data_IF_782264099607
#
_entry.id   IF_782264099607
#
_cell.length_a   1.000
_cell.length_b   1.000
_cell.length_c   1.000
_cell.angle_alpha   90.00
_cell.angle_beta   90.00
_cell.angle_gamma   90.00
#
_symmetry.space_group_name_H-M   'P 1'
#
loop_
_entity.id
_entity.type
_entity.pdbx_description
1 polymer ?
#
# COMPACT_ATOMS: atom_id res chain seq x y z
N UNK A 1 -2.74 11.43 -2.99
CA UNK A 1 -1.98 10.42 -3.06
C UNK A 1 -1.75 9.90 -4.34
N UNK A 2 -0.15 9.78 -4.61
CA UNK A 2 -0.06 9.30 -5.74
C UNK A 2 0.68 7.69 -6.03
N UNK A 3 -0.35 7.19 -6.68
CA UNK A 3 0.44 5.55 -6.66
C UNK A 3 1.51 5.64 -8.04
N UNK A 4 2.66 5.63 -7.40
CA UNK A 4 3.68 5.36 -7.78
C UNK A 4 3.49 3.90 -8.55
N UNK A 5 4.67 3.17 -10.08
CA UNK A 5 4.47 1.98 -10.45
C UNK A 5 4.70 1.14 -9.36
N UNK A 6 4.82 -0.22 -9.23
CA UNK A 6 5.27 -1.29 -8.27
C UNK A 6 7.22 -0.90 -8.33
N UNK A 7 7.44 -0.87 -7.44
CA UNK A 7 8.63 -1.22 -7.09
C UNK A 7 9.03 -2.85 -7.59
N UNK A 8 8.29 -3.81 -6.92
CA UNK A 8 8.63 -5.10 -7.30
C UNK A 8 7.34 -5.60 -7.83
N UNK A 9 7.04 -6.65 -8.52
CA UNK A 9 5.97 -7.65 -9.30
C UNK A 9 6.23 -9.18 -9.62
N UNK A 10 5.76 -10.05 -7.85
CA UNK A 10 5.75 -11.50 -8.20
C UNK A 10 4.51 -11.91 -8.54
N UNK A 11 5.00 -12.23 -10.26
CA UNK A 11 3.45 -13.04 -10.44
C UNK A 11 3.73 -15.10 -10.17
N UNK A 12 2.76 -15.49 -9.43
CA UNK A 12 3.01 -16.87 -9.52
C UNK A 12 1.59 -17.53 -10.34
N UNK A 13 1.20 -18.55 -10.36
CA UNK A 13 0.02 -19.37 -10.88
C UNK A 13 -1.45 -18.87 -10.74
N UNK A 14 -1.80 -18.67 -9.67
CA UNK A 14 -2.86 -18.23 -8.75
C UNK A 14 -2.80 -16.99 -7.79
N UNK A 15 -1.67 -16.22 -8.20
CA UNK A 15 -1.37 -14.80 -7.02
C UNK A 15 -0.64 -14.14 -8.04
N UNK A 16 -0.70 -13.17 -7.50
CA UNK A 16 0.06 -11.77 -8.24
C UNK A 16 0.56 -11.01 -6.60
N UNK A 17 1.93 -10.83 -6.61
CA UNK A 17 2.34 -9.52 -5.29
C UNK A 17 3.07 -8.52 -5.52
N UNK A 18 2.49 -7.75 -5.77
CA UNK A 18 2.80 -5.84 -5.61
C UNK A 18 3.81 -5.46 -4.19
N UNK A 19 4.78 -5.24 -4.61
CA UNK A 19 6.18 -4.86 -3.62
C UNK A 19 5.45 -2.84 -3.84
N UNK A 20 4.65 -2.28 -3.11
CA UNK A 20 4.53 -0.80 -3.63
C UNK A 20 5.02 0.29 -2.78
N UNK A 21 4.89 1.51 -3.15
CA UNK A 21 5.33 2.26 -2.13
C UNK A 21 4.43 3.60 -2.67
N UNK A 22 4.19 4.14 -1.79
CA UNK A 22 3.20 5.40 -1.07
C UNK A 22 3.36 6.65 -0.59
N UNK A 23 3.26 7.73 -1.38
CA UNK A 23 3.77 8.87 -0.95
C UNK A 23 2.79 10.20 -1.13
N UNK A 24 2.71 10.31 -0.05
CA UNK A 24 1.63 11.60 0.29
C UNK A 24 2.39 12.65 1.30
N UNK A 25 1.52 13.98 1.37
CA UNK A 25 1.50 14.95 2.18
C UNK A 25 -0.07 15.45 2.63
N UNK A 26 0.42 15.84 3.95
CA UNK A 26 -1.31 15.84 4.85
C UNK A 26 -1.31 17.31 4.38
N UNK A 27 -2.47 17.97 4.77
CA UNK A 27 -2.58 19.30 4.85
C UNK A 27 -1.76 20.09 5.75
N UNK A 28 -0.84 19.36 6.81
CA UNK A 28 0.34 20.25 7.77
C UNK A 28 0.99 20.73 7.25
N UNK A 29 1.26 19.86 5.61
CA UNK A 29 2.70 19.91 5.54
C UNK A 29 3.73 18.19 5.87
N UNK A 30 2.90 17.68 6.32
CA UNK A 30 3.65 16.48 7.56
C UNK A 30 3.85 15.41 5.84
N UNK A 31 4.65 14.91 5.57
CA UNK A 31 5.25 13.90 4.76
C UNK A 31 4.86 12.50 5.19
N UNK A 32 3.89 11.57 4.72
CA UNK A 32 3.60 10.53 4.26
C UNK A 32 4.59 9.78 3.23
N UNK A 33 5.24 8.36 3.69
CA UNK A 33 6.06 7.48 2.82
C UNK A 33 6.18 6.25 3.44
N UNK A 34 5.08 4.85 2.75
CA UNK A 34 4.66 3.79 3.36
C UNK A 34 4.93 2.84 2.58
N UNK A 35 5.47 1.70 2.56
CA UNK A 35 5.70 0.70 1.70
C UNK A 35 4.68 -0.18 2.13
N UNK A 36 4.01 -0.96 1.55
CA UNK A 36 3.23 -2.01 0.84
C UNK A 36 3.12 -3.12 0.49
N UNK A 37 2.62 -4.79 0.83
CA UNK A 37 3.32 -5.30 -0.12
C UNK A 37 1.44 -5.72 -0.06
N UNK A 38 0.53 -5.87 -1.48
CA UNK A 38 -0.71 -6.17 -1.95
C UNK A 38 -0.08 -7.71 -2.72
N UNK A 39 -0.78 -9.00 -1.65
CA UNK A 39 -1.28 -9.78 -2.20
C UNK A 39 -2.38 -10.21 -2.78
N UNK A 40 -2.93 -11.19 -4.64
CA UNK A 40 -3.83 -11.42 -4.71
C UNK A 40 -3.87 -12.68 -5.28
N UNK A 41 -4.94 -13.09 -5.00
CA UNK A 41 -5.21 -14.55 -5.26
C UNK A 41 -6.42 -14.32 -5.77
N UNK A 42 -6.38 -15.20 -7.28
CA UNK A 42 -7.20 -15.59 -8.37
C UNK A 42 -7.92 -17.12 -8.49
N UNK A 43 -9.35 -16.90 -8.80
CA UNK A 43 -9.49 -18.25 -9.54
C UNK A 43 -10.36 -18.04 -10.72
N UNK A 44 -9.37 -17.71 -11.87
CA UNK A 44 -9.43 -17.96 -13.09
C UNK A 44 -9.05 -16.41 -13.80
N UNK A 45 -10.10 -15.66 -13.97
CA UNK A 45 -10.28 -14.32 -14.12
C UNK A 45 -10.21 -13.45 -13.27
N UNK A 46 -10.88 -14.10 -11.89
CA UNK A 46 -11.33 -12.97 -10.94
C UNK A 46 -10.57 -13.26 -9.57
N UNK A 47 -10.78 -11.99 -8.73
CA UNK A 47 -9.92 -11.74 -7.58
C UNK A 47 -10.79 -12.62 -6.56
N UNK A 48 -10.03 -13.63 -6.02
CA UNK A 48 -10.51 -14.30 -5.02
C UNK A 48 -9.99 -13.81 -3.77
N UNK A 49 -8.79 -13.08 -3.27
CA UNK A 49 -8.32 -12.29 -1.83
C UNK A 49 -7.23 -11.62 -2.28
N UNK A 50 -7.46 -10.67 -1.65
CA UNK A 50 -6.83 -8.95 -1.38
C UNK A 50 -6.25 -9.37 0.02
N UNK A 51 -4.86 -9.02 -0.07
CA UNK A 51 -4.13 -9.00 1.35
C UNK A 51 -3.49 -7.30 1.10
N UNK A 52 -3.25 -7.15 2.45
CA UNK A 52 -2.60 -5.64 2.64
C UNK A 52 -1.53 -5.99 3.28
N UNK A 53 -0.04 -5.73 3.37
CA UNK A 53 1.04 -5.63 4.46
C UNK A 53 1.39 -4.30 4.74
N UNK A 54 1.36 -3.75 5.75
CA UNK A 54 2.04 -2.55 5.79
C UNK A 54 2.63 -1.84 6.98
N UNK A 55 3.42 -1.63 7.17
CA UNK A 55 4.29 -0.98 8.12
C UNK A 55 3.13 0.06 9.46
N UNK A 56 2.12 -0.82 9.81
CA UNK A 56 1.16 -0.41 11.13
C UNK A 56 2.10 0.40 11.97
N UNK A 57 3.12 0.11 12.39
CA UNK A 57 3.67 1.11 13.31
C UNK A 57 4.31 2.43 12.98
N UNK A 58 4.62 2.80 11.80
CA UNK A 58 5.09 3.65 11.10
C UNK A 58 3.72 4.44 10.52
N UNK A 59 2.52 3.61 9.90
CA UNK A 59 1.39 4.06 9.92
C UNK A 59 0.58 4.67 11.06
N UNK A 60 0.33 3.65 12.03
CA UNK A 60 0.31 5.15 13.64
C UNK A 60 0.42 5.84 14.18
N UNK A 61 1.87 6.03 14.28
CA UNK A 61 2.71 6.68 14.42
C UNK A 61 2.12 8.29 13.65
N UNK A 62 2.35 7.91 12.32
CA UNK A 62 1.86 9.09 11.45
C UNK A 62 0.85 9.72 12.04
N UNK A 63 -0.33 8.39 11.58
CA UNK A 63 -1.74 9.36 11.90
C UNK A 63 -2.11 9.46 13.40
N UNK A 64 -1.33 9.19 14.32
CA UNK A 64 -1.50 10.03 15.87
C UNK A 64 -1.05 11.02 15.66
N UNK A 65 -0.39 11.79 14.69
CA UNK A 65 0.34 13.12 14.68
C UNK A 65 -0.64 13.91 13.42
N UNK A 66 -1.41 13.43 13.17
CA UNK A 66 -1.84 13.76 11.44
C UNK A 66 -3.18 14.40 11.99
N UNK A 67 -3.42 15.41 11.73
CA UNK A 67 -4.75 16.00 11.81
C UNK A 67 -5.74 16.23 10.11
N UNK A 68 -6.42 15.27 10.30
CA UNK A 68 -6.99 14.89 8.70
C UNK A 68 -6.97 15.39 7.24
N UNK A 69 -6.60 14.34 6.83
CA UNK A 69 -5.97 13.99 5.32
C UNK A 69 -6.54 15.27 3.83
N UNK A 70 -6.10 15.51 3.22
CA UNK A 70 -6.85 16.38 1.87
C UNK A 70 -6.12 15.27 0.67
#
# INVERSE_FOLDING_TARGET
MKLLPPLDVVQGEDVVVFHLKSEGTAKSGKSFNNEYIFTFRFEGERILSIREFVDSGYAAEWFAGAGEEV
#
